data_IF_979223664532
#
_entry.id   IF_979223664532
#
_cell.length_a   1.000
_cell.length_b   1.000
_cell.length_c   1.000
_cell.angle_alpha   90.00
_cell.angle_beta   90.00
_cell.angle_gamma   90.00
#
_symmetry.space_group_name_H-M   'P 1'
#
loop_
_entity.id
_entity.type
_entity.pdbx_description
1 polymer ?
#
# COMPACT_ATOMS: atom_id res chain seq x y z
N UNK A 1 37.51 9.33 -0.38
CA UNK A 1 36.70 8.77 0.61
C UNK A 1 35.05 9.87 0.72
N UNK A 2 35.38 11.02 0.72
CA UNK A 2 34.46 11.80 0.88
C UNK A 2 33.24 11.37 -0.24
N UNK A 3 33.84 11.73 -1.60
CA UNK A 3 33.01 11.41 -2.54
C UNK A 3 31.82 10.00 -2.70
N UNK A 4 32.96 9.03 -2.08
CA UNK A 4 32.00 7.50 -2.24
C UNK A 4 30.90 8.10 -0.59
N UNK A 5 30.99 8.73 0.24
CA UNK A 5 29.94 8.66 1.31
C UNK A 5 29.26 9.52 0.28
N UNK A 6 29.00 10.85 0.00
CA UNK A 6 28.23 11.66 -0.80
C UNK A 6 27.70 10.73 -1.87
N UNK A 7 28.06 9.79 -2.81
CA UNK A 7 27.15 9.00 -3.92
C UNK A 7 26.60 7.86 -3.00
N UNK A 8 26.67 7.11 -1.68
CA UNK A 8 25.82 6.58 -1.56
C UNK A 8 24.88 7.12 -0.43
N UNK A 9 25.30 8.44 -0.04
CA UNK A 9 24.20 9.33 0.40
C UNK A 9 22.66 9.48 -0.29
N UNK A 10 23.20 9.92 -1.64
CA UNK A 10 22.63 10.20 -2.45
C UNK A 10 21.76 8.51 -3.04
N UNK A 11 22.08 8.19 -3.30
CA UNK A 11 21.93 6.91 -3.99
C UNK A 11 20.76 6.26 -2.83
N UNK A 12 21.24 6.15 -1.25
CA UNK A 12 20.21 6.29 -0.56
C UNK A 12 18.80 6.98 -0.16
N UNK A 13 19.43 8.02 -0.03
CA UNK A 13 18.31 8.70 -0.40
C UNK A 13 17.30 8.98 -1.32
N UNK A 14 17.57 8.83 -2.65
CA UNK A 14 16.97 7.97 -3.94
C UNK A 14 16.15 6.61 -3.76
N UNK A 15 16.50 5.95 -3.09
CA UNK A 15 15.99 4.62 -2.46
C UNK A 15 14.86 4.63 -1.72
N UNK A 16 15.08 5.32 -0.54
CA UNK A 16 14.08 6.11 0.40
C UNK A 16 12.95 7.02 -0.04
N UNK A 17 13.52 7.40 -1.36
CA UNK A 17 12.21 8.54 -1.89
C UNK A 17 11.20 7.91 -2.80
N UNK A 18 11.91 6.82 -3.70
CA UNK A 18 11.12 5.73 -4.09
C UNK A 18 10.03 4.85 -3.33
N UNK A 19 10.47 4.53 -2.04
CA UNK A 19 10.03 3.94 -1.11
C UNK A 19 8.58 4.90 -1.01
N UNK A 20 8.81 5.70 -0.06
CA UNK A 20 8.06 6.90 0.14
C UNK A 20 7.22 7.68 -0.67
N UNK A 21 7.39 6.54 -2.13
CA UNK A 21 5.92 7.31 -2.99
C UNK A 21 5.12 5.80 -3.44
N UNK A 22 5.85 4.64 -3.20
CA UNK A 22 5.18 3.57 -3.46
C UNK A 22 4.10 3.39 -2.55
N UNK A 23 2.86 2.57 -3.33
CA UNK A 23 1.77 1.99 -2.82
C UNK A 23 1.94 0.37 -2.91
N UNK A 24 0.78 0.27 -2.12
CA UNK A 24 0.80 -1.28 -1.94
C UNK A 24 1.42 -2.39 -2.85
N UNK A 25 0.76 -1.92 -4.22
CA UNK A 25 0.59 -2.68 -5.30
C UNK A 25 2.26 -3.43 -5.87
N UNK A 26 3.37 -1.68 -5.78
CA UNK A 26 4.58 -1.55 -6.02
C UNK A 26 5.39 -2.32 -4.67
N UNK A 27 5.01 -2.46 -3.59
CA UNK A 27 5.52 -2.70 -2.65
C UNK A 27 5.63 -4.28 -2.30
N UNK A 28 4.40 -4.93 -2.92
CA UNK A 28 4.31 -6.59 -2.70
C UNK A 28 5.12 -6.84 -4.24
N UNK A 29 4.80 -6.02 -5.42
CA UNK A 29 5.65 -6.56 -6.74
C UNK A 29 7.14 -6.54 -6.44
N UNK A 30 7.92 -5.66 -6.10
CA UNK A 30 9.27 -5.45 -5.58
C UNK A 30 9.77 -6.76 -5.08
N UNK A 31 8.75 -7.73 -4.59
CA UNK A 31 9.37 -8.96 -3.89
C UNK A 31 8.86 -10.31 -4.50
N UNK A 32 8.70 -10.36 -5.32
CA UNK A 32 8.46 -10.79 -6.71
C UNK A 32 7.14 -12.08 -6.02
N UNK A 33 6.24 -11.54 -4.94
CA UNK A 33 4.65 -12.04 -4.59
C UNK A 33 3.55 -11.55 -5.73
N UNK A 34 2.59 -12.12 -6.22
CA UNK A 34 1.59 -12.10 -7.34
C UNK A 34 0.69 -11.23 -6.28
N UNK A 35 0.07 -10.07 -6.90
CA UNK A 35 -0.50 -9.25 -5.78
C UNK A 35 -2.25 -8.99 -6.73
N UNK A 36 -3.25 -9.34 -5.78
CA UNK A 36 -4.64 -8.68 -6.70
C UNK A 36 -5.34 -7.64 -5.80
N UNK A 37 -5.39 -6.80 -6.71
CA UNK A 37 -6.11 -5.31 -6.51
C UNK A 37 -7.88 -5.77 -6.42
N UNK A 38 -8.88 -5.85 -5.41
CA UNK A 38 -9.84 -5.52 -5.09
C UNK A 38 -10.85 -4.79 -4.96
N UNK A 39 -11.42 -3.73 -6.07
CA UNK A 39 -12.75 -2.65 -5.55
C UNK A 39 -13.86 -3.40 -5.08
N UNK A 40 -14.13 -3.11 -3.76
CA UNK A 40 -15.48 -3.35 -3.00
C UNK A 40 -16.08 -1.94 -2.86
N UNK A 41 -17.67 -2.06 -3.11
CA UNK A 41 -18.59 -1.42 -2.41
C UNK A 41 -19.33 -1.71 -1.25
N UNK A 42 -18.91 -0.88 -0.26
CA UNK A 42 -19.54 -0.75 0.99
C UNK A 42 -21.18 -0.25 0.85
N UNK A 43 -21.85 -0.84 1.90
CA UNK A 43 -23.53 -0.79 1.60
C UNK A 43 -24.21 0.76 1.96
N UNK A 44 -23.34 1.89 2.43
CA UNK A 44 -22.96 3.10 2.32
C UNK A 44 -22.71 3.99 1.34
N UNK A 45 -21.73 2.85 0.53
CA UNK A 45 -21.54 3.73 -0.67
C UNK A 45 -19.95 3.74 -1.08
N UNK A 46 -19.05 4.11 0.29
CA UNK A 46 -17.50 3.62 -0.02
C UNK A 46 -17.05 2.61 -0.23
N UNK A 47 -16.35 2.81 -1.24
CA UNK A 47 -15.34 2.74 -2.48
C UNK A 47 -13.96 2.11 -1.63
N UNK A 48 -13.88 0.60 -1.24
CA UNK A 48 -12.49 0.48 -0.22
C UNK A 48 -11.94 -0.49 -1.72
N UNK A 49 -10.61 -0.11 -1.72
CA UNK A 49 -9.40 -0.52 -2.48
C UNK A 49 -9.08 -2.12 -1.27
N UNK A 50 -9.20 -3.27 -1.49
CA UNK A 50 -8.30 -4.39 -0.91
C UNK A 50 -7.55 -4.64 -1.35
N UNK A 51 -6.45 -5.27 -1.08
CA UNK A 51 -5.37 -5.91 -1.54
C UNK A 51 -4.77 -7.52 -1.27
N UNK A 52 -4.33 -8.23 -2.00
CA UNK A 52 -4.68 -9.93 -1.87
C UNK A 52 -2.85 -10.46 -2.31
N UNK A 53 -2.56 -11.33 -1.35
CA UNK A 53 -1.57 -12.29 -1.91
C UNK A 53 -1.79 -13.57 -1.93
N UNK A 54 -2.25 -14.08 -3.54
CA UNK A 54 -2.84 -15.49 -3.31
C UNK A 54 -2.21 -16.48 -2.83
N UNK A 55 -0.93 -16.69 -3.24
CA UNK A 55 -0.22 -17.49 -3.14
C UNK A 55 1.48 -16.79 -3.30
N UNK A 56 2.39 -17.85 -1.98
CA UNK A 56 3.72 -17.07 -2.66
C UNK A 56 4.47 -18.22 -3.73
N UNK A 57 3.95 -19.70 -3.72
CA UNK A 57 4.31 -20.68 -4.69
C UNK A 57 2.46 -21.06 -5.04
N UNK A 58 3.02 -21.44 -6.50
CA UNK A 58 2.04 -22.22 -7.46
C UNK A 58 1.58 -23.46 -6.58
N UNK A 59 0.95 -23.79 -5.54
CA UNK A 59 0.62 -25.07 -5.16
C UNK A 59 -0.95 -25.13 -5.28
N UNK A 60 -1.38 -26.60 -5.68
CA UNK A 60 -2.87 -26.72 -6.10
C UNK A 60 -3.32 -27.01 -4.56
N UNK A 61 -4.84 -26.79 -4.51
CA UNK A 61 -6.12 -26.82 -3.29
C UNK A 61 -6.41 -26.01 -2.76
N UNK A 62 -7.20 -26.16 -1.93
CA UNK A 62 -7.89 -25.21 -1.22
C UNK A 62 -6.84 -24.26 0.27
N UNK A 63 -6.49 -23.01 -0.02
CA UNK A 63 -5.71 -22.53 1.36
C UNK A 63 -6.41 -22.04 2.09
N UNK A 64 -5.93 -21.31 2.87
CA UNK A 64 -6.67 -21.07 4.71
C UNK A 64 -6.23 -19.32 4.12
N UNK A 65 -7.75 -19.01 4.68
CA UNK A 65 -7.38 -17.16 4.34
C UNK A 65 -6.99 -16.67 5.65
N UNK A 66 -6.09 -15.42 5.72
CA UNK A 66 -5.47 -14.73 6.50
C UNK A 66 -5.80 -13.21 5.95
N UNK A 67 -6.83 -12.53 6.63
CA UNK A 67 -7.12 -11.11 6.63
C UNK A 67 -6.37 -10.72 8.05
N UNK A 68 -5.93 -9.66 7.07
CA UNK A 68 -4.80 -8.44 8.13
C UNK A 68 -5.62 -7.06 7.69
N UNK A 69 -6.13 -6.70 9.00
CA UNK A 69 -6.67 -4.97 9.21
C UNK A 69 -5.73 -4.33 10.16
N UNK A 70 -5.53 -3.25 9.26
CA UNK A 70 -4.68 -2.16 9.80
C UNK A 70 -4.98 -1.32 10.90
N UNK A 71 -4.13 -0.94 11.62
CA UNK A 71 -4.67 -0.09 13.38
C UNK A 71 -5.15 1.49 13.40
N UNK A 72 -5.43 2.11 14.29
CA UNK A 72 -5.97 3.43 14.03
C UNK A 72 -5.20 4.33 13.01
N UNK A 73 -5.95 5.40 12.65
CA UNK A 73 -4.38 6.16 11.41
C UNK A 73 -3.77 5.18 10.40
N UNK A 74 -3.46 3.93 10.00
CA UNK A 74 -3.14 3.30 9.15
C UNK A 74 -3.38 2.81 8.09
N UNK A 75 -2.62 2.44 7.30
CA UNK A 75 -3.44 1.39 6.12
C UNK A 75 -2.76 0.03 5.67
N UNK A 76 -2.92 -0.48 4.71
CA UNK A 76 -2.71 -1.94 4.01
C UNK A 76 -1.16 -1.86 4.78
N UNK A 77 -0.70 -0.79 3.77
CA UNK A 77 0.95 -0.58 3.70
C UNK A 77 1.71 -0.97 5.32
N UNK A 78 1.08 -0.44 5.98
CA UNK A 78 1.79 -1.34 7.59
C UNK A 78 2.32 -2.56 7.44
N UNK A 79 1.71 -3.28 7.18
CA UNK A 79 1.96 -4.98 7.11
C UNK A 79 3.20 -5.49 6.16
N UNK A 80 3.76 -4.15 5.43
CA UNK A 80 4.39 -4.32 3.92
C UNK A 80 6.20 -3.80 4.36
N UNK A 81 5.99 -3.10 5.47
CA UNK A 81 6.98 -1.98 5.38
C UNK A 81 8.32 -2.65 6.00
N UNK A 82 8.22 -3.89 6.73
CA UNK A 82 9.54 -4.95 6.82
C UNK A 82 9.33 -5.36 5.58
N UNK A 83 8.91 -5.49 4.69
CA UNK A 83 9.41 -6.65 3.60
C UNK A 83 9.18 -8.16 3.96
N UNK A 84 9.42 -8.90 2.62
CA UNK A 84 9.38 -10.68 3.15
C UNK A 84 9.91 -11.60 3.64
N UNK A 85 11.45 -11.35 4.51
CA UNK A 85 12.22 -11.55 5.48
C UNK A 85 11.37 -11.46 6.79
N UNK A 86 10.51 -10.44 6.92
CA UNK A 86 9.85 -10.02 8.53
C UNK A 86 8.06 -9.81 8.59
N UNK A 87 7.81 -9.64 7.44
CA UNK A 87 6.60 -8.62 6.74
C UNK A 87 5.86 -10.14 7.28
N UNK A 88 4.67 -9.81 7.71
CA UNK A 88 3.41 -11.32 8.32
C UNK A 88 2.91 -11.57 6.96
N UNK A 89 2.44 -10.51 6.12
CA UNK A 89 1.48 -11.20 4.86
C UNK A 89 2.51 -11.95 3.60
N UNK A 90 3.92 -11.52 3.83
CA UNK A 90 4.85 -12.42 3.07
C UNK A 90 4.89 -13.89 3.73
N UNK A 91 5.07 -13.64 5.32
CA UNK A 91 5.47 -14.82 6.07
C UNK A 91 4.13 -15.57 6.04
N UNK A 92 3.02 -15.62 6.20
CA UNK A 92 1.52 -16.23 5.86
C UNK A 92 1.70 -16.80 4.52
N UNK A 93 1.91 -16.01 3.63
CA UNK A 93 1.76 -16.37 2.17
C UNK A 93 3.00 -17.94 1.99
N UNK A 94 4.12 -17.25 2.43
CA UNK A 94 5.07 -18.64 2.19
C UNK A 94 5.11 -19.55 3.14
N UNK A 95 4.04 -19.86 4.50
CA UNK A 95 3.25 -20.50 5.27
C UNK A 95 2.20 -21.66 4.06
N UNK A 96 1.58 -20.50 3.12
CA UNK A 96 1.01 -21.41 2.03
C UNK A 96 -0.36 -20.89 2.48
N UNK A 97 -0.63 -19.73 3.22
CA UNK A 97 -2.12 -18.77 3.11
C UNK A 97 -2.48 -17.86 1.73
N UNK A 98 -3.88 -17.39 1.49
CA UNK A 98 -4.12 -16.93 0.92
C UNK A 98 -4.66 -15.44 1.76
N UNK A 99 -3.72 -14.41 1.57
CA UNK A 99 -3.58 -13.42 2.28
C UNK A 99 -4.41 -12.36 2.19
N UNK A 100 -5.16 -11.62 2.52
CA UNK A 100 -5.67 -10.67 2.40
C UNK A 100 -5.58 -9.27 3.43
N UNK A 101 -5.05 -7.83 2.79
CA UNK A 101 -4.87 -6.93 3.28
C UNK A 101 -6.19 -5.90 3.14
N UNK A 102 -6.46 -5.89 4.58
CA UNK A 102 -7.70 -5.01 4.85
C UNK A 102 -7.61 -3.47 4.90
N UNK A 103 -8.42 -2.62 3.77
CA UNK A 103 -8.30 -0.85 4.00
C UNK A 103 -9.52 -0.94 4.83
N UNK A 104 -9.16 0.78 5.57
CA UNK A 104 -10.63 1.43 6.08
C UNK A 104 -10.93 2.64 5.72
N UNK A 105 -12.35 2.88 5.62
CA UNK A 105 -12.68 4.06 5.20
C UNK A 105 -11.95 5.29 5.70
N UNK A 106 -11.71 5.75 4.28
CA UNK A 106 -11.02 7.23 4.94
C UNK A 106 -9.58 7.18 4.82
N UNK A 107 -8.68 6.31 4.45
CA UNK A 107 -7.06 5.93 4.46
C UNK A 107 -7.07 6.25 2.90
N UNK A 108 -5.93 6.32 2.37
CA UNK A 108 -5.17 6.86 0.85
C UNK A 108 -6.61 5.72 0.13
N UNK A 109 -6.27 4.24 0.32
CA UNK A 109 -7.47 2.97 -0.20
C UNK A 109 -8.89 2.97 -0.19
N UNK A 110 -9.32 3.83 0.83
CA UNK A 110 -10.94 4.12 1.50
C UNK A 110 -11.39 5.37 1.47
N UNK A 111 -10.53 6.62 0.86
CA UNK A 111 -11.79 7.45 -0.08
C UNK A 111 -12.58 8.02 -0.88
N UNK A 112 -12.91 6.72 -1.57
CA UNK A 112 -13.94 7.16 -2.62
C UNK A 112 -15.21 6.76 -2.11
N UNK A 113 -16.33 7.68 -2.90
CA UNK A 113 -17.50 7.21 -2.85
C UNK A 113 -18.08 7.47 -3.87
N UNK A 114 -19.26 6.54 -3.34
CA UNK A 114 -20.29 6.94 -4.73
C UNK A 114 -21.45 8.23 -4.98
N UNK A 115 -21.15 9.16 -3.81
CA UNK A 115 -22.34 9.87 -4.03
C UNK A 115 -21.21 11.26 -3.17
N UNK A 116 -20.58 11.02 -2.04
CA UNK A 116 -20.12 11.78 -1.33
C UNK A 116 -18.43 12.47 -2.30
N UNK A 117 -18.22 13.65 -2.08
CA UNK A 117 -16.49 14.45 -2.26
C UNK A 117 -15.68 14.65 -0.93
N UNK A 118 -15.27 13.20 -0.56
CA UNK A 118 -14.65 12.93 0.19
C UNK A 118 -13.34 13.11 0.12
N UNK A 119 -12.61 13.90 -1.04
CA UNK A 119 -11.40 14.56 -1.90
C UNK A 119 -11.40 16.33 -1.46
N UNK A 120 -12.56 16.85 -1.37
CA UNK A 120 -12.93 18.12 -1.44
C UNK A 120 -11.67 19.18 -0.80
N UNK A 121 -11.34 18.65 0.37
CA UNK A 121 -10.58 19.59 1.22
C UNK A 121 -9.12 19.62 0.34
N UNK A 122 -8.92 18.60 -0.05
CA UNK A 122 -7.30 18.28 -0.76
C UNK A 122 -7.25 18.91 -1.86
N UNK A 123 -8.54 18.97 -2.72
CA UNK A 123 -8.89 19.65 -4.11
C UNK A 123 -8.74 21.27 -3.71
N UNK A 124 -9.71 21.71 -2.57
CA UNK A 124 -9.05 22.96 -2.18
C UNK A 124 -7.70 23.64 -1.92
N UNK A 125 -7.18 22.81 -0.92
CA UNK A 125 -5.83 23.00 -0.43
C UNK A 125 -5.01 23.21 -2.18
N UNK A 126 -5.12 22.06 -2.57
CA UNK A 126 -4.35 22.05 -3.83
C UNK A 126 -4.54 23.13 -4.99
N UNK A 127 -5.64 23.92 -4.78
CA UNK A 127 -5.92 25.11 -5.27
C UNK A 127 -5.94 26.60 -5.23
N UNK A 128 -5.11 26.32 -3.52
CA UNK A 128 -5.14 27.53 -2.78
C UNK A 128 -3.89 27.36 -2.60
N UNK A 129 -2.97 26.24 -2.79
CA UNK A 129 -1.22 26.47 -2.88
C UNK A 129 -0.62 26.35 -4.19
N UNK A 130 -1.02 25.65 -5.43
CA UNK A 130 -0.31 25.91 -6.03
C UNK A 130 0.20 26.92 -7.26
N UNK A 131 -0.79 28.44 -6.77
CA UNK A 131 -0.43 29.89 -6.81
C UNK A 131 0.76 29.89 -6.63
N UNK A 132 1.65 29.15 -5.17
CA UNK A 132 2.65 29.68 -4.81
C UNK A 132 3.78 29.07 -5.72
N UNK A 133 3.58 28.29 -7.02
CA UNK A 133 4.73 27.85 -7.13
C UNK A 133 5.70 29.24 -8.17
N UNK A 134 6.98 29.76 -6.88
CA UNK A 134 7.40 30.63 -7.83
C UNK A 134 7.98 30.41 -9.45
N UNK A 135 7.75 31.47 -10.01
CA UNK A 135 9.06 31.51 -11.24
C UNK A 135 9.69 31.84 -11.15
#
# INVERSE_FOLDING_TARGET
MICRVVLLLLLAAGSLLEFATSNSLSLVGMHNYPVEQHRLTTRDGYILTIFRIPYAQREGGRKQVAFLQHGITGSSDDWLLNGPNSGLPFLLADAGFDVWLGNSRGNENGRAHKKLDTMRMRRHLASVLLPFRIT
#
